data_IF_797726039475
#
_entry.id   IF_797726039475
#
_cell.length_a   1.000
_cell.length_b   1.000
_cell.length_c   1.000
_cell.angle_alpha   90.00
_cell.angle_beta   90.00
_cell.angle_gamma   90.00
#
_symmetry.space_group_name_H-M   'P 1'
#
loop_
_entity.id
_entity.type
_entity.pdbx_description
1 polymer ?
#
# COMPACT_ATOMS: atom_id res chain seq x y z
N UNK A 1 -10.91 -72.30 37.42
CA UNK A 1 -11.71 -73.08 36.19
C UNK A 1 -13.15 -71.85 35.62
N UNK A 2 -12.43 -70.93 35.05
CA UNK A 2 -13.28 -70.41 33.68
C UNK A 2 -11.87 -69.28 33.19
N UNK A 3 -11.90 -69.81 31.92
CA UNK A 3 -11.46 -69.39 30.98
C UNK A 3 -12.90 -68.33 30.32
N UNK A 4 -12.20 -67.41 29.10
CA UNK A 4 -12.83 -66.82 28.17
C UNK A 4 -12.87 -64.88 29.05
N UNK A 5 -13.08 -64.15 27.98
CA UNK A 5 -12.22 -64.33 26.54
C UNK A 5 -11.97 -62.56 26.23
N UNK A 6 -11.17 -62.80 25.05
CA UNK A 6 -10.08 -61.50 24.78
C UNK A 6 -11.38 -60.89 23.48
N UNK A 7 -11.14 -59.35 24.08
CA UNK A 7 -12.06 -58.38 23.39
C UNK A 7 -10.77 -57.21 22.94
N UNK A 8 -9.91 -57.34 22.38
CA UNK A 8 -9.08 -56.49 21.96
C UNK A 8 -9.98 -55.23 20.63
N UNK A 9 -9.64 -54.33 21.17
CA UNK A 9 -10.37 -53.56 20.10
C UNK A 9 -9.72 -52.85 19.01
N UNK A 10 -9.21 -53.51 17.71
CA UNK A 10 -9.16 -52.89 16.63
C UNK A 10 -7.93 -51.84 16.38
N UNK A 11 -7.24 -51.82 16.52
CA UNK A 11 -6.10 -51.31 15.92
C UNK A 11 -6.54 -50.59 14.57
N UNK A 12 -7.35 -49.02 14.84
CA UNK A 12 -7.60 -48.49 13.40
C UNK A 12 -6.93 -47.95 13.24
N UNK A 13 -6.37 -48.77 11.69
CA UNK A 13 -5.09 -48.01 11.30
C UNK A 13 -5.51 -46.14 10.55
N UNK A 14 -4.94 -45.31 11.44
CA UNK A 14 -5.01 -44.41 11.22
C UNK A 14 -4.25 -44.20 9.39
N UNK A 15 -5.41 -43.94 9.20
CA UNK A 15 -4.82 -43.29 7.47
C UNK A 15 -4.17 -42.38 7.61
N UNK A 16 -2.90 -42.61 7.33
CA UNK A 16 -1.56 -41.42 7.03
C UNK A 16 -2.65 -40.51 6.05
N UNK A 17 -2.64 -39.61 6.82
CA UNK A 17 -3.48 -38.20 6.44
C UNK A 17 -2.46 -37.85 5.88
N UNK A 18 -2.32 -37.35 4.45
CA UNK A 18 -0.28 -37.00 4.20
C UNK A 18 -0.90 -35.52 4.72
N UNK A 19 -0.04 -35.18 5.44
CA UNK A 19 0.57 -34.08 6.34
C UNK A 19 1.45 -33.48 4.90
N UNK A 20 0.33 -32.72 4.16
CA UNK A 20 0.81 -31.94 3.32
C UNK A 20 1.76 -30.76 3.96
N UNK A 21 3.00 -30.96 4.31
CA UNK A 21 4.32 -30.12 4.77
C UNK A 21 4.26 -29.46 3.81
N UNK A 22 3.34 -28.27 3.29
CA UNK A 22 3.72 -27.10 2.45
C UNK A 22 5.04 -26.72 2.65
N UNK A 23 5.47 -26.59 1.85
CA UNK A 23 6.99 -25.92 1.67
C UNK A 23 7.15 -24.36 2.29
N UNK A 24 6.71 -24.45 3.47
CA UNK A 24 6.60 -23.25 4.12
C UNK A 24 7.61 -21.79 3.55
N UNK A 25 8.78 -22.26 2.96
CA UNK A 25 10.35 -21.54 2.89
C UNK A 25 9.46 -20.96 1.53
N UNK A 26 8.54 -21.10 0.54
CA UNK A 26 8.17 -20.68 -0.76
C UNK A 26 7.22 -19.70 -0.03
N UNK A 27 6.20 -20.10 0.15
CA UNK A 27 4.77 -19.69 1.08
C UNK A 27 5.22 -17.73 1.46
N UNK A 28 6.01 -17.36 2.33
CA UNK A 28 6.66 -16.09 2.89
C UNK A 28 7.04 -15.57 1.65
N UNK A 29 8.08 -15.78 0.62
CA UNK A 29 8.41 -14.80 -0.83
C UNK A 29 7.56 -14.44 -1.55
N UNK A 30 6.59 -15.33 -1.55
CA UNK A 30 5.38 -15.55 -2.77
C UNK A 30 4.02 -14.11 -1.96
N UNK A 31 3.72 -14.55 -0.70
CA UNK A 31 3.14 -13.64 -0.47
C UNK A 31 3.76 -12.38 -0.05
N UNK A 32 5.18 -11.82 -0.02
CA UNK A 32 5.69 -10.65 -0.46
C UNK A 32 5.46 -10.18 -1.51
N UNK A 33 5.92 -11.11 -2.36
CA UNK A 33 6.03 -10.51 -3.81
C UNK A 33 4.31 -9.67 -4.39
N UNK A 34 3.29 -11.15 -3.80
CA UNK A 34 2.29 -10.02 -3.96
C UNK A 34 1.88 -8.78 -3.42
N UNK A 35 2.31 -8.75 -2.41
CA UNK A 35 1.87 -7.46 -1.36
C UNK A 35 2.74 -6.35 -1.83
N UNK A 36 3.91 -6.24 -2.32
CA UNK A 36 4.56 -5.33 -2.60
C UNK A 36 3.77 -5.16 -4.10
N UNK A 37 3.34 -5.87 -5.00
CA UNK A 37 2.52 -5.41 -6.30
C UNK A 37 1.55 -4.69 -5.95
N UNK A 38 0.89 -5.29 -5.03
CA UNK A 38 -0.56 -4.87 -5.17
C UNK A 38 -0.29 -3.35 -4.68
N UNK A 39 0.41 -3.21 -3.56
CA UNK A 39 0.67 -1.70 -3.06
C UNK A 39 1.72 -0.89 -4.10
N UNK A 40 2.30 -1.87 -4.51
CA UNK A 40 3.20 -0.62 -6.22
C UNK A 40 2.07 -0.38 -6.93
N UNK A 41 1.34 -0.73 -7.42
CA UNK A 41 -0.27 -0.89 -8.56
C UNK A 41 -0.57 0.66 -7.93
N UNK A 42 -0.80 0.65 -6.86
CA UNK A 42 -2.05 1.23 -5.97
C UNK A 42 -1.50 3.02 -5.67
N UNK A 43 0.32 2.52 -5.14
CA UNK A 43 0.94 3.83 -5.59
C UNK A 43 0.87 4.82 -7.01
N UNK A 44 1.35 3.78 -7.87
CA UNK A 44 1.43 3.90 -9.30
C UNK A 44 -0.05 4.85 -9.56
N UNK A 45 -0.93 3.78 -9.60
CA UNK A 45 -2.34 4.77 -9.94
C UNK A 45 -2.59 5.62 -9.04
N UNK A 46 -2.06 6.03 -7.93
CA UNK A 46 -2.58 7.56 -7.23
C UNK A 46 -1.21 8.45 -8.41
N UNK A 47 -0.15 8.06 -8.68
CA UNK A 47 0.76 8.94 -8.73
C UNK A 47 0.82 8.89 -10.62
N UNK A 48 0.06 8.17 -11.07
CA UNK A 48 -0.31 9.09 -12.58
C UNK A 48 -1.57 9.40 -12.56
N UNK A 49 -2.57 9.04 -11.99
CA UNK A 49 -3.54 9.85 -11.59
C UNK A 49 -3.49 11.41 -11.11
N UNK A 50 -2.46 11.78 -10.37
CA UNK A 50 -2.05 13.14 -9.67
C UNK A 50 -1.35 13.72 -11.49
N UNK A 51 -0.71 12.96 -12.28
CA UNK A 51 -0.08 13.47 -13.70
C UNK A 51 -0.74 13.49 -14.66
N UNK A 52 -2.17 13.21 -14.67
CA UNK A 52 -3.25 13.17 -15.98
C UNK A 52 -3.49 14.20 -16.95
N UNK A 53 -3.05 15.62 -16.06
CA UNK A 53 -2.91 16.86 -16.66
C UNK A 53 -2.25 17.06 -17.36
N UNK A 54 -0.79 16.17 -17.58
CA UNK A 54 0.58 16.55 -17.97
C UNK A 54 0.71 16.03 -18.75
N UNK A 55 -0.20 15.09 -19.12
CA UNK A 55 0.17 13.71 -20.30
C UNK A 55 1.44 12.81 -20.22
N UNK A 56 2.00 13.08 -18.98
CA UNK A 56 3.23 12.02 -18.56
C UNK A 56 2.59 10.90 -17.67
N UNK A 57 1.27 10.64 -17.86
CA UNK A 57 0.85 9.46 -16.40
C UNK A 57 1.00 8.39 -16.75
N UNK A 58 1.21 7.70 -18.47
CA UNK A 58 1.66 6.69 -18.33
C UNK A 58 3.62 6.00 -18.25
N UNK A 59 4.40 7.13 -18.30
CA UNK A 59 5.63 7.17 -17.51
C UNK A 59 5.42 6.90 -16.09
N UNK A 60 4.81 8.38 -15.54
CA UNK A 60 4.73 8.14 -14.01
C UNK A 60 4.48 7.36 -13.59
N UNK A 61 3.40 6.34 -13.70
CA UNK A 61 2.59 5.02 -13.40
C UNK A 61 3.78 4.06 -13.05
N UNK A 62 4.52 3.52 -14.54
CA UNK A 62 5.59 2.60 -14.75
C UNK A 62 6.65 3.13 -13.52
N UNK A 63 7.37 4.12 -13.45
CA UNK A 63 8.04 4.24 -12.78
C UNK A 63 7.91 4.83 -11.33
N UNK A 64 6.83 5.20 -10.59
CA UNK A 64 6.54 5.08 -9.42
C UNK A 64 5.86 3.57 -9.25
N UNK A 65 5.00 2.91 -9.94
CA UNK A 65 5.32 1.20 -9.92
C UNK A 65 6.25 0.60 -9.50
N UNK A 66 7.24 0.62 -10.64
CA UNK A 66 8.51 -0.45 -10.54
C UNK A 66 9.10 0.33 -9.72
N UNK A 67 9.52 1.68 -8.91
CA UNK A 67 10.15 1.97 -7.93
C UNK A 67 9.85 1.07 -6.79
N UNK A 68 8.03 1.86 -6.74
CA UNK A 68 7.85 1.32 -5.18
C UNK A 68 7.86 0.10 -4.95
N UNK A 69 7.78 -1.02 -6.75
CA UNK A 69 7.22 -2.19 -6.24
C UNK A 69 9.13 -2.94 -5.61
N UNK A 70 10.06 -2.20 -6.45
CA UNK A 70 11.32 -2.74 -5.91
C UNK A 70 11.72 -2.26 -4.30
N UNK A 71 11.36 -1.07 -3.77
CA UNK A 71 11.65 -0.62 -2.61
C UNK A 71 10.61 -1.52 -1.75
N UNK A 72 9.53 -1.75 -1.80
CA UNK A 72 8.45 -2.61 -0.83
C UNK A 72 9.34 -4.01 -0.95
N UNK A 73 9.57 -4.56 -2.18
CA UNK A 73 10.09 -6.28 -2.07
C UNK A 73 11.57 -6.12 -1.11
N UNK A 74 11.98 -5.26 -0.95
CA UNK A 74 13.11 -5.22 -0.14
C UNK A 74 12.91 -5.20 1.36
N UNK A 75 11.87 -5.24 1.83
CA UNK A 75 11.01 -5.29 3.45
C UNK A 75 11.07 -6.70 3.59
N UNK A 76 11.24 -6.95 5.21
CA UNK A 76 11.74 -8.11 5.56
C UNK A 76 10.20 -8.99 5.77
N UNK A 77 9.10 -8.36 5.66
CA UNK A 77 7.80 -9.07 6.33
C UNK A 77 6.66 -7.79 5.49
N UNK A 78 5.58 -8.62 4.67
CA UNK A 78 5.02 -7.87 4.43
C UNK A 78 4.05 -7.27 4.84
N UNK A 79 3.81 -7.29 5.94
CA UNK A 79 3.48 -6.06 7.08
C UNK A 79 4.35 -4.78 7.25
N UNK A 80 5.38 -4.68 7.02
CA UNK A 80 6.48 -3.72 7.18
C UNK A 80 6.41 -3.04 5.78
N UNK A 81 5.72 -4.22 4.32
CA UNK A 81 5.55 -3.51 3.09
C UNK A 81 4.43 -2.65 2.85
N UNK A 82 3.30 -2.83 3.34
CA UNK A 82 1.75 -2.61 3.73
C UNK A 82 2.23 -1.23 4.41
N UNK A 83 2.84 -1.21 5.65
CA UNK A 83 3.46 -0.06 6.39
C UNK A 83 3.96 1.16 6.10
N UNK A 84 5.05 0.82 5.24
CA UNK A 84 5.73 1.80 4.26
C UNK A 84 4.94 2.16 2.78
N UNK A 85 4.10 1.13 2.01
CA UNK A 85 3.55 1.62 0.79
C UNK A 85 2.32 2.54 1.11
N UNK A 86 1.46 2.37 2.67
CA UNK A 86 0.97 3.50 3.06
C UNK A 86 1.34 4.69 3.05
N UNK A 87 2.68 4.48 4.10
CA UNK A 87 3.30 6.10 4.01
C UNK A 87 3.54 6.78 2.95
N UNK A 88 4.14 6.12 1.56
CA UNK A 88 3.93 6.57 0.45
C UNK A 88 2.79 6.78 -0.18
N UNK A 89 1.55 6.20 0.27
CA UNK A 89 0.27 6.72 -0.83
C UNK A 89 0.02 7.99 0.05
N UNK A 90 0.33 7.87 1.49
CA UNK A 90 -0.16 8.90 2.00
C UNK A 90 0.83 10.41 1.45
N UNK A 91 1.63 10.51 1.27
CA UNK A 91 2.63 11.51 0.85
C UNK A 91 1.95 11.52 -0.62
N UNK A 92 1.97 10.82 -1.46
CA UNK A 92 1.10 10.63 -3.18
C UNK A 92 0.11 11.82 -3.18
N UNK A 93 -0.70 11.36 -2.00
CA UNK A 93 -2.31 12.04 -1.62
C UNK A 93 -1.95 13.28 -1.11
N UNK A 94 -0.85 13.71 -0.09
CA UNK A 94 -0.47 15.30 -0.31
C UNK A 94 0.19 15.85 -0.95
N UNK A 95 0.59 15.37 -2.32
CA UNK A 95 1.38 16.02 -3.51
C UNK A 95 -0.18 16.59 -4.22
N UNK A 96 -0.73 15.53 -4.30
CA UNK A 96 -2.30 15.66 -5.26
C UNK A 96 -2.71 16.76 -5.30
N UNK A 97 -3.17 17.52 -4.61
CA UNK A 97 -4.13 19.22 -4.73
C UNK A 97 -2.72 20.05 -5.11
N UNK A 98 -1.34 19.91 -4.79
CA UNK A 98 -0.49 21.09 -5.86
C UNK A 98 -0.04 20.52 -7.12
N UNK A 99 -0.22 18.92 -6.97
CA UNK A 99 -0.21 19.23 -8.75
C UNK A 99 -1.61 19.20 -9.45
N UNK A 100 -2.34 19.20 -9.14
CA UNK A 100 -3.72 19.55 -9.92
C UNK A 100 -3.83 21.27 -9.69
N UNK A 101 -3.52 21.83 -9.06
CA UNK A 101 -4.06 23.02 -8.88
C UNK A 101 -2.87 24.34 -9.16
N UNK A 102 -1.44 23.91 -9.23
CA UNK A 102 -0.37 24.65 -9.57
C UNK A 102 -0.18 25.10 -11.12
N UNK A 103 -0.28 24.48 -12.03
CA UNK A 103 -0.98 24.38 -13.12
C UNK A 103 -1.54 25.86 -13.59
N UNK A 104 -2.56 25.57 -12.77
CA UNK A 104 -3.57 26.35 -13.33
C UNK A 104 -3.17 28.06 -12.57
N UNK A 105 -2.89 28.22 -11.21
CA UNK A 105 -2.10 29.02 -10.96
C UNK A 105 -0.71 29.75 -11.78
N UNK A 106 -0.24 28.75 -11.94
CA UNK A 106 1.22 29.36 -12.78
C UNK A 106 0.99 29.46 -14.23
N UNK A 107 -0.21 29.34 -14.57
CA UNK A 107 -0.60 29.45 -15.71
C UNK A 107 -1.55 30.62 -16.42
N UNK A 108 -1.77 31.57 -15.31
CA UNK A 108 -2.26 33.11 -15.03
C UNK A 108 -1.82 33.91 -15.82
N UNK A 109 -1.12 33.93 -16.25
CA UNK A 109 0.10 35.20 -16.22
C UNK A 109 -0.59 36.35 -17.23
N UNK A 110 -0.84 37.28 -16.54
CA UNK A 110 -1.47 38.72 -16.83
C UNK A 110 -2.95 38.70 -16.94
N UNK A 111 -3.52 38.31 -15.45
CA UNK A 111 -4.92 38.61 -15.29
C UNK A 111 -5.41 39.79 -15.50
N UNK A 112 -5.12 40.24 -17.35
CA UNK A 112 -6.06 41.45 -17.55
C UNK A 112 -7.75 41.73 -18.03
N UNK A 113 -7.89 40.03 -17.87
CA UNK A 113 -9.34 39.58 -17.71
C UNK A 113 -10.30 39.16 -16.89
N UNK A 114 -11.40 39.25 -16.17
CA UNK A 114 -11.90 39.13 -14.98
C UNK A 114 -12.07 37.43 -14.85
N UNK A 115 -12.32 36.52 -16.18
CA UNK A 115 -12.35 35.54 -16.35
C UNK A 115 -10.74 34.68 -16.07
N UNK A 116 -9.67 35.10 -16.40
CA UNK A 116 -8.42 34.88 -15.61
C UNK A 116 -8.10 35.17 -14.11
N UNK A 117 -9.26 36.00 -13.26
CA UNK A 117 -8.45 37.10 -11.80
C UNK A 117 -9.66 35.39 -11.12
N UNK A 118 -10.65 35.18 -11.82
CA UNK A 118 -11.91 33.89 -11.43
C UNK A 118 -11.07 32.45 -11.29
N UNK A 119 -10.56 32.40 -12.14
CA UNK A 119 -9.65 30.85 -12.57
C UNK A 119 -8.77 30.90 -11.25
N UNK A 120 -7.96 31.92 -11.23
CA UNK A 120 -6.62 32.17 -9.90
C UNK A 120 -7.59 31.75 -8.68
N UNK A 121 -8.23 32.89 -8.41
CA UNK A 121 -9.42 32.70 -6.96
C UNK A 121 -9.48 31.23 -7.05
N UNK A 122 -10.34 30.79 -7.70
CA UNK A 122 -11.15 29.67 -7.94
C UNK A 122 -9.83 28.61 -7.54
N UNK A 123 -8.85 28.16 -8.14
CA UNK A 123 -7.85 27.76 -7.98
C UNK A 123 -6.65 27.52 -6.60
N UNK A 124 -6.36 28.73 -6.14
CA UNK A 124 -6.36 29.21 -4.55
C UNK A 124 -7.46 28.83 -3.61
N UNK A 125 -8.73 29.16 -4.04
CA UNK A 125 -9.70 28.37 -2.81
C UNK A 125 -9.42 26.80 -2.96
N UNK A 126 -9.78 26.15 -4.31
CA UNK A 126 -9.72 24.50 -4.80
C UNK A 126 -8.73 24.04 -4.10
N UNK A 127 -7.29 25.02 -4.19
CA UNK A 127 -6.09 24.42 -3.40
C UNK A 127 -6.75 24.24 -1.97
N UNK A 128 -7.12 25.20 -1.44
CA UNK A 128 -6.80 25.15 0.04
C UNK A 128 -8.14 24.21 0.50
N UNK A 129 -9.17 24.03 0.08
CA UNK A 129 -10.60 22.91 0.29
C UNK A 129 -9.33 21.91 0.34
N UNK A 130 -9.36 21.18 -1.07
CA UNK A 130 -9.01 20.01 -1.76
C UNK A 130 -7.66 19.16 -1.22
N UNK A 131 -6.70 20.77 -0.84
CA UNK A 131 -5.82 20.15 0.22
C UNK A 131 -5.65 20.35 1.59
N UNK A 132 -6.98 20.45 2.35
CA UNK A 132 -7.49 20.37 3.60
C UNK A 132 -8.16 18.64 3.61
N UNK A 133 -8.73 18.30 2.62
CA UNK A 133 -9.22 17.14 2.76
C UNK A 133 -8.44 15.78 2.19
N UNK A 134 -7.01 16.25 1.29
CA UNK A 134 -6.14 15.35 0.80
C UNK A 134 -5.44 14.84 2.27
N UNK A 135 -5.44 16.06 3.00
CA UNK A 135 -4.22 16.30 4.24
C UNK A 135 -4.55 15.84 4.81
N UNK A 136 -6.01 15.43 5.94
CA UNK A 136 -6.72 14.52 6.35
C UNK A 136 -6.81 13.19 6.21
N UNK A 137 -6.98 12.82 4.89
CA UNK A 137 -6.82 11.70 4.22
C UNK A 137 -5.23 11.15 4.41
N UNK A 138 -4.80 12.07 4.02
CA UNK A 138 -2.87 11.40 3.95
C UNK A 138 -3.11 11.23 5.79
N UNK A 139 -3.20 11.75 6.74
CA UNK A 139 -2.62 11.37 7.86
C UNK A 139 -3.85 10.21 8.38
N UNK A 140 -5.01 10.14 8.01
CA UNK A 140 -5.49 8.76 8.61
C UNK A 140 -4.50 7.83 7.79
N UNK A 141 -4.35 7.80 6.58
CA UNK A 141 -3.07 7.01 6.14
C UNK A 141 -2.28 6.59 6.42
N UNK A 142 -1.50 7.49 6.95
CA UNK A 142 -0.38 7.32 7.18
C UNK A 142 -0.11 6.76 9.23
N UNK A 143 -1.19 6.98 9.80
CA UNK A 143 -1.56 6.48 10.99
C UNK A 143 -1.78 5.11 10.74
N UNK A 144 -2.99 4.38 9.91
CA UNK A 144 -3.03 3.13 9.33
C UNK A 144 -1.12 2.65 9.36
N UNK A 145 -0.69 3.29 8.39
CA UNK A 145 0.66 2.83 7.83
C UNK A 145 1.82 2.31 8.93
N UNK A 146 1.47 3.49 10.05
CA UNK A 146 2.41 3.71 11.16
C UNK A 146 1.65 2.49 11.94
N UNK A 147 0.43 1.66 12.43
CA UNK A 147 0.15 0.35 12.93
C UNK A 147 0.85 -0.81 12.37
N UNK A 148 0.50 -0.66 11.48
CA UNK A 148 1.25 -1.50 10.53
C UNK A 148 2.68 -1.86 11.00
N UNK A 149 3.64 -0.67 10.51
CA UNK A 149 4.94 -0.73 10.99
C UNK A 149 5.25 -0.95 12.34
N UNK A 150 4.47 -0.78 13.59
CA UNK A 150 4.69 -1.11 14.67
C UNK A 150 4.16 -2.57 15.48
N UNK A 151 3.44 -3.08 14.31
CA UNK A 151 3.27 -4.30 14.45
C UNK A 151 3.94 -5.33 13.97
N UNK A 152 4.81 -4.62 12.83
CA UNK A 152 5.60 -5.21 11.91
C UNK A 152 7.10 -5.31 12.91
N UNK A 153 7.64 -4.43 13.56
CA UNK A 153 8.54 -4.48 14.28
C UNK A 153 8.31 -4.94 15.37
N UNK A 154 7.43 -5.24 16.27
CA UNK A 154 7.24 -6.13 17.60
C UNK A 154 7.25 -7.70 16.92
N UNK A 155 6.95 -8.08 15.90
CA UNK A 155 7.61 -9.44 15.75
C UNK A 155 8.75 -9.65 15.14
N UNK A 156 9.37 -8.70 14.50
CA UNK A 156 10.72 -9.52 14.28
C UNK A 156 11.72 -9.15 15.69
N UNK A 157 11.26 -8.45 16.56
CA UNK A 157 12.01 -8.16 18.01
C UNK A 157 12.00 -9.77 18.36
N UNK A 158 11.17 -10.28 18.49
CA UNK A 158 10.65 -11.56 18.90
C UNK A 158 11.58 -12.70 18.53
N UNK A 159 11.59 -12.73 17.40
CA UNK A 159 12.68 -13.77 16.69
C UNK A 159 13.92 -13.80 16.80
N UNK A 160 14.34 -12.41 17.15
CA UNK A 160 15.61 -12.55 17.40
C UNK A 160 16.59 -12.27 18.96
N UNK A 161 15.06 -12.16 19.71
CA UNK A 161 15.23 -12.35 21.33
C UNK A 161 15.38 -14.02 21.51
#
# INVERSE_FOLDING_TARGET
MAHQDSAEPDNVSTEDVPTAEEDQSGGIRWTMAITASVMALIIGGLAAWATLNFGIAAIVFLIATAGSGYYLYQKRIPSEAIGSGLWISALVMLLLPITFYLPAILGTDGAESAEAAGTFIGSIAGLLIWGFVFLILAVVTAAIGYFFKRRASKKLSKDTA
#
